data_IF_737343701420
#
_entry.id   IF_737343701420
#
_cell.length_a   1.000
_cell.length_b   1.000
_cell.length_c   1.000
_cell.angle_alpha   90.00
_cell.angle_beta   90.00
_cell.angle_gamma   90.00
#
_symmetry.space_group_name_H-M   'P 1'
#
loop_
_entity.id
_entity.type
_entity.pdbx_description
1 polymer ?
#
# COMPACT_ATOMS: atom_id res chain seq x y z
N UNK A 1 8.28 9.55 -1.68
CA UNK A 1 7.41 8.49 -0.92
C UNK A 1 7.07 7.42 -1.68
N UNK A 2 6.77 7.37 -2.83
CA UNK A 2 6.90 6.42 -3.61
C UNK A 2 7.47 5.35 -3.33
N UNK A 3 8.88 5.35 -2.34
CA UNK A 3 9.71 4.11 -2.40
C UNK A 3 9.24 3.41 -0.82
N UNK A 4 8.48 4.30 -0.53
CA UNK A 4 7.74 4.00 0.73
C UNK A 4 6.47 2.82 0.51
N UNK A 5 5.13 3.49 -0.45
CA UNK A 5 4.37 2.48 -1.04
C UNK A 5 4.91 1.07 -1.69
N UNK A 6 6.30 0.69 -2.38
CA UNK A 6 6.68 0.18 -3.05
C UNK A 6 7.04 -0.43 -1.59
N UNK A 7 7.77 -0.45 -0.93
CA UNK A 7 8.13 -1.27 0.93
C UNK A 7 7.62 -1.94 1.65
N UNK A 8 6.75 -0.76 2.00
CA UNK A 8 5.09 -1.17 2.76
C UNK A 8 4.43 -2.00 2.21
N UNK A 9 3.93 -2.29 1.16
CA UNK A 9 3.17 -3.02 0.17
C UNK A 9 3.64 -4.76 0.37
N UNK A 10 5.20 -4.51 -0.12
CA UNK A 10 5.60 -5.57 0.00
C UNK A 10 5.98 -5.97 1.65
N UNK A 11 6.35 -5.40 2.41
CA UNK A 11 6.26 -5.74 3.41
C UNK A 11 4.95 -6.10 4.15
N UNK A 12 3.82 -5.67 4.35
CA UNK A 12 2.52 -6.01 4.72
C UNK A 12 1.69 -7.42 3.83
N UNK A 13 2.08 -7.74 2.35
CA UNK A 13 0.99 -8.61 1.46
C UNK A 13 2.47 -8.88 0.94
N UNK A 14 3.63 -8.91 0.69
CA UNK A 14 4.38 -9.80 -0.10
C UNK A 14 4.21 -9.40 -1.74
N UNK A 15 3.39 -8.35 -2.04
CA UNK A 15 3.59 -8.18 -3.61
C UNK A 15 4.55 -7.09 -3.65
N UNK A 16 5.12 -7.72 -4.85
CA UNK A 16 5.72 -6.05 -5.41
C UNK A 16 5.03 -5.29 -6.40
N UNK A 17 4.70 -3.99 -6.13
CA UNK A 17 3.83 -3.16 -7.20
C UNK A 17 5.17 -2.12 -7.72
N UNK A 18 4.96 -1.63 -9.17
CA UNK A 18 5.35 -1.00 -9.88
C UNK A 18 4.42 0.32 -10.10
N UNK A 19 4.35 1.56 -11.37
CA UNK A 19 3.98 2.63 -11.69
C UNK A 19 3.32 3.35 -10.82
N UNK A 20 3.89 3.33 -9.47
CA UNK A 20 3.45 4.26 -8.26
C UNK A 20 2.79 5.57 -8.77
N UNK A 21 2.02 6.10 -8.59
CA UNK A 21 1.72 7.56 -9.38
C UNK A 21 0.93 8.29 -8.28
N UNK A 22 1.30 9.60 -7.64
CA UNK A 22 0.43 9.93 -6.40
C UNK A 22 -0.64 10.64 -7.25
N UNK A 23 -1.95 10.19 -6.60
CA UNK A 23 -2.97 11.16 -7.09
C UNK A 23 -3.51 11.99 -5.95
N UNK A 24 -3.45 12.17 -4.72
CA UNK A 24 -3.89 13.11 -3.90
C UNK A 24 -3.24 13.32 -1.97
N UNK A 25 -3.43 14.13 -1.39
CA UNK A 25 -3.14 14.65 0.09
C UNK A 25 -4.39 14.72 1.15
N UNK A 26 -4.52 14.20 1.99
CA UNK A 26 -5.84 14.93 2.97
C UNK A 26 -4.34 14.90 4.29
N UNK A 27 -4.82 15.85 5.38
CA UNK A 27 -4.47 16.17 6.37
C UNK A 27 -5.19 14.92 7.92
N UNK A 28 -4.49 13.72 8.49
CA UNK A 28 -5.05 13.24 9.26
C UNK A 28 -4.66 13.69 10.79
N UNK A 29 -5.34 13.99 11.27
CA UNK A 29 -5.16 14.72 12.32
C UNK A 29 -4.96 14.11 13.99
N UNK A 30 -4.85 13.06 13.67
CA UNK A 30 -4.66 12.03 15.04
C UNK A 30 -3.50 10.90 14.61
N UNK A 31 -2.41 10.62 14.86
CA UNK A 31 -1.43 11.48 16.08
C UNK A 31 -0.86 12.90 15.30
N UNK A 32 -1.32 13.05 14.05
CA UNK A 32 -0.89 14.64 13.43
C UNK A 32 0.34 14.40 12.06
N UNK A 33 -0.58 14.01 10.78
CA UNK A 33 0.18 12.73 9.44
C UNK A 33 -0.12 13.89 8.36
N UNK A 34 0.49 13.51 7.91
CA UNK A 34 -0.10 13.98 6.44
C UNK A 34 -0.27 12.44 5.31
N UNK A 35 -2.18 12.19 4.91
CA UNK A 35 -1.68 10.53 4.39
C UNK A 35 -2.06 11.27 2.58
N UNK A 36 -0.50 10.06 1.98
CA UNK A 36 -0.52 10.23 0.72
C UNK A 36 -0.66 9.94 0.08
N UNK A 37 -2.04 9.37 -1.12
CA UNK A 37 -2.54 8.41 -1.45
C UNK A 37 -1.88 7.99 -3.35
N UNK A 38 -1.65 6.80 -3.18
CA UNK A 38 -0.93 7.03 -4.24
C UNK A 38 -2.25 5.93 -5.06
N UNK A 39 -1.66 5.47 -6.59
CA UNK A 39 -2.21 4.56 -7.34
C UNK A 39 -1.04 3.63 -7.71
N UNK A 40 -1.14 2.28 -8.08
CA UNK A 40 0.31 1.17 -8.03
C UNK A 40 -0.20 0.30 -9.35
N UNK A 41 0.31 -0.65 -9.83
CA UNK A 41 0.22 -1.79 -10.48
C UNK A 41 1.24 -2.80 -9.71
N UNK A 42 0.16 -3.85 -9.22
CA UNK A 42 0.86 -5.42 -8.90
C UNK A 42 1.26 -5.94 -9.96
N UNK A 43 2.51 -6.71 -9.39
CA UNK A 43 2.84 -7.59 -10.27
C UNK A 43 2.69 -9.05 -10.01
N UNK A 44 1.66 -9.38 -9.38
CA UNK A 44 1.05 -10.44 -8.72
C UNK A 44 0.31 -10.60 -8.21
N UNK A 45 -0.95 -11.66 -7.98
CA UNK A 45 -1.91 -12.13 -6.86
C UNK A 45 -1.71 -12.38 -5.75
N UNK A 46 -0.43 -13.04 -5.67
CA UNK A 46 -0.06 -14.10 -4.59
C UNK A 46 0.29 -13.22 -3.33
N UNK A 47 -0.86 -13.41 -2.40
CA UNK A 47 -0.55 -12.36 -1.19
C UNK A 47 -0.06 -13.79 -0.16
N UNK A 48 0.88 -12.99 0.41
CA UNK A 48 1.62 -13.30 1.59
C UNK A 48 1.54 -12.46 2.94
N UNK A 49 1.05 -12.62 4.10
CA UNK A 49 1.16 -11.19 5.12
C UNK A 49 2.53 -11.68 5.86
N UNK A 50 3.38 -11.08 5.63
CA UNK A 50 4.69 -11.64 6.51
C UNK A 50 4.42 -10.87 8.00
N UNK A 51 4.19 -9.23 7.83
CA UNK A 51 5.06 -8.55 9.25
C UNK A 51 3.86 -8.90 10.46
N UNK A 52 2.61 -9.16 10.37
CA UNK A 52 1.56 -9.52 11.07
C UNK A 52 0.79 -8.32 11.62
N UNK A 53 0.85 -7.13 10.77
CA UNK A 53 0.47 -5.35 10.65
C UNK A 53 -1.19 -6.01 10.31
N UNK A 54 -1.33 -6.94 9.51
CA UNK A 54 -2.80 -7.14 8.72
C UNK A 54 -3.22 -8.44 9.02
N UNK A 55 -4.43 -8.44 9.50
CA UNK A 55 -5.18 -9.28 9.97
C UNK A 55 -5.78 -10.19 8.58
N UNK A 56 -6.29 -9.40 7.61
CA UNK A 56 -6.63 -10.59 6.36
C UNK A 56 -6.26 -9.25 5.08
N UNK A 57 -6.26 -9.81 3.73
CA UNK A 57 -6.21 -9.10 2.55
C UNK A 57 -6.89 -10.08 1.64
N UNK A 58 -7.63 -9.15 0.93
CA UNK A 58 -7.85 -10.06 -0.88
C UNK A 58 -7.76 -8.80 -1.89
N UNK A 59 -8.24 -9.62 -3.03
CA UNK A 59 -8.42 -9.09 -4.18
C UNK A 59 -10.03 -8.66 -4.50
N UNK A 60 -10.42 -7.45 -4.82
CA UNK A 60 -11.56 -7.06 -4.92
C UNK A 60 -11.99 -6.88 -6.41
N UNK A 61 -13.17 -7.56 -6.98
CA UNK A 61 -13.74 -6.67 -8.15
C UNK A 61 -14.02 -5.72 -8.48
N UNK A 62 -13.83 -4.42 -9.40
CA UNK A 62 -14.23 -3.34 -9.72
C UNK A 62 -15.81 -3.04 -9.17
#
# INVERSE_FOLDING_TARGET
>A
AEQAVVREVAEETGIDVTAVRYHSSQPWPFPGSLMLGYHAEAGSDHISLNDRELDDALWLDR
#
